data_IF_340151329281
#
_entry.id   IF_340151329281
#
_cell.length_a   1.000
_cell.length_b   1.000
_cell.length_c   1.000
_cell.angle_alpha   90.00
_cell.angle_beta   90.00
_cell.angle_gamma   90.00
#
_symmetry.space_group_name_H-M   'P 1'
#
loop_
_entity.id
_entity.type
_entity.pdbx_description
1 polymer ?
#
# COMPACT_ATOMS: atom_id res chain seq x y z
N UNK A 1 -13.46 21.46 -26.74
CA UNK A 1 -14.24 20.20 -25.99
C UNK A 1 -13.32 19.96 -25.05
N UNK A 2 -13.33 19.93 -23.79
CA UNK A 2 -12.26 19.21 -22.72
C UNK A 2 -13.09 17.99 -22.59
N UNK A 3 -12.18 17.10 -22.78
CA UNK A 3 -12.22 15.84 -22.04
C UNK A 3 -12.21 15.45 -20.81
N UNK A 4 -13.35 15.44 -20.50
CA UNK A 4 -13.34 15.39 -18.79
C UNK A 4 -12.68 13.67 -18.37
N UNK A 5 -11.33 13.31 -17.78
CA UNK A 5 -10.41 12.57 -17.65
C UNK A 5 -11.50 11.73 -16.76
N UNK A 6 -12.85 10.96 -17.51
CA UNK A 6 -13.33 9.76 -16.80
C UNK A 6 -12.46 8.87 -15.84
N UNK A 7 -12.56 9.15 -14.25
CA UNK A 7 -11.96 8.83 -13.12
C UNK A 7 -12.39 7.23 -13.03
N UNK A 8 -11.54 6.55 -13.93
CA UNK A 8 -11.57 5.48 -13.71
C UNK A 8 -10.80 4.98 -12.67
N UNK A 9 -11.38 4.53 -11.30
CA UNK A 9 -10.81 3.82 -10.27
C UNK A 9 -9.95 2.80 -10.64
N UNK A 10 -8.70 2.68 -10.60
CA UNK A 10 -7.99 1.73 -11.20
C UNK A 10 -8.40 0.60 -10.52
N UNK A 11 -9.85 -0.63 -10.74
CA UNK A 11 -9.27 -1.69 -10.67
C UNK A 11 -8.16 -2.31 -10.34
N UNK A 12 -7.59 -2.77 -8.96
CA UNK A 12 -6.62 -3.25 -8.88
C UNK A 12 -5.77 -3.92 -10.02
N UNK A 13 -5.08 -3.99 -10.50
CA UNK A 13 -4.61 -4.31 -11.77
C UNK A 13 -4.15 -5.40 -10.80
N UNK A 14 -4.13 -6.50 -11.42
CA UNK A 14 -4.92 -8.17 -11.02
C UNK A 14 -2.62 -8.69 -11.28
N UNK A 15 -2.38 -7.80 -12.06
CA UNK A 15 -0.55 -8.45 -12.09
C UNK A 15 0.32 -7.53 -11.46
N UNK A 16 -0.07 -6.89 -10.45
CA UNK A 16 0.85 -5.88 -9.53
C UNK A 16 1.42 -7.53 -8.30
N UNK A 17 2.67 -8.01 -8.44
CA UNK A 17 2.96 -8.54 -7.36
C UNK A 17 3.12 -8.37 -6.06
N UNK A 18 2.89 -6.66 -5.55
CA UNK A 18 3.28 -6.62 -4.53
C UNK A 18 1.94 -6.05 -3.64
N UNK A 19 0.86 -6.27 -4.46
CA UNK A 19 -0.39 -5.97 -3.31
C UNK A 19 -1.00 -6.96 -2.98
N UNK A 20 -1.34 -6.39 -1.85
CA UNK A 20 -2.29 -8.37 -1.21
C UNK A 20 -0.92 -9.14 -0.64
N UNK A 21 0.41 -9.02 -0.51
CA UNK A 21 1.05 -9.18 0.35
C UNK A 21 1.44 -8.72 0.92
N UNK A 22 2.20 -9.76 1.74
CA UNK A 22 2.67 -8.90 3.15
C UNK A 22 4.14 -8.99 3.16
N UNK A 23 4.80 -7.73 3.56
CA UNK A 23 6.43 -7.74 4.11
C UNK A 23 6.61 -7.36 5.11
N UNK A 24 8.25 -8.06 5.41
CA UNK A 24 8.63 -7.67 6.81
C UNK A 24 9.16 -6.40 6.73
N UNK A 25 8.90 -5.21 7.46
CA UNK A 25 9.86 -4.11 7.87
C UNK A 25 10.76 -4.21 8.31
N UNK A 26 11.85 -2.79 8.45
CA UNK A 26 12.91 -3.15 9.13
C UNK A 26 12.99 -2.51 10.08
N UNK A 27 11.91 -2.12 10.78
CA UNK A 27 11.28 -2.14 12.12
C UNK A 27 11.39 -3.82 12.59
N UNK A 28 10.65 -4.16 12.17
CA UNK A 28 10.42 -5.92 12.30
C UNK A 28 9.03 -6.11 12.28
N UNK A 29 8.20 -5.29 12.68
CA UNK A 29 6.78 -5.17 11.89
C UNK A 29 6.74 -5.80 10.54
N UNK A 30 4.78 -6.49 10.64
CA UNK A 30 4.38 -7.12 9.31
C UNK A 30 3.60 -6.07 8.50
N UNK A 31 3.71 -6.02 7.60
CA UNK A 31 3.04 -4.57 6.75
C UNK A 31 2.41 -5.51 5.63
N UNK A 32 0.97 -5.72 5.56
CA UNK A 32 0.18 -5.32 4.20
C UNK A 32 -0.03 -4.61 3.68
N UNK A 33 0.39 -5.18 2.45
CA UNK A 33 -0.09 -3.76 1.33
C UNK A 33 -0.90 -3.93 0.23
N UNK A 34 -2.38 -2.90 0.76
CA UNK A 34 -3.00 -2.82 0.13
C UNK A 34 -3.23 -1.27 -0.42
N UNK A 35 -3.57 -1.17 -1.79
CA UNK A 35 -3.94 -0.11 -2.73
C UNK A 35 -2.11 0.92 -3.57
N UNK A 36 -2.95 0.49 -4.40
CA UNK A 36 -1.86 1.51 -5.55
C UNK A 36 -3.12 2.81 -6.03
N UNK A 37 -2.99 3.92 -5.34
CA UNK A 37 -3.74 4.79 -6.04
C UNK A 37 -2.56 5.55 -6.73
N UNK A 38 -2.86 5.82 -8.09
CA UNK A 38 -1.82 5.81 -9.52
C UNK A 38 -1.06 7.12 -8.94
N UNK A 39 -1.73 8.30 -7.84
CA UNK A 39 -1.19 9.01 -7.87
C UNK A 39 -0.88 9.59 -6.41
N UNK A 40 -0.83 8.30 -5.57
CA UNK A 40 -0.36 8.93 -4.08
C UNK A 40 0.47 7.51 -4.00
N UNK A 41 1.11 6.55 -4.62
CA UNK A 41 1.70 5.20 -4.18
C UNK A 41 0.94 3.98 -3.21
N UNK A 42 1.96 2.91 -2.94
CA UNK A 42 1.40 2.17 -2.04
C UNK A 42 1.53 2.31 -0.44
N UNK A 43 0.06 1.39 -0.22
CA UNK A 43 -0.07 1.56 1.62
C UNK A 43 0.72 0.81 2.03
N UNK A 44 1.22 0.68 2.99
CA UNK A 44 1.74 -0.26 4.29
C UNK A 44 1.17 -0.35 4.90
N UNK A 45 -0.22 -1.57 5.42
CA UNK A 45 -0.51 -1.31 6.99
C UNK A 45 -0.20 -2.02 7.78
N UNK A 46 0.50 -2.09 8.77
CA UNK A 46 0.84 -2.74 9.91
C UNK A 46 -0.76 -4.31 10.49
N UNK A 47 0.19 -5.43 10.25
CA UNK A 47 -1.28 -6.33 10.49
C UNK A 47 -1.72 -6.40 12.42
N UNK A 48 -0.98 -6.03 12.81
CA UNK A 48 -1.02 -5.28 14.72
C UNK A 48 -2.31 -4.45 14.44
N UNK A 49 -2.24 -3.48 13.21
CA UNK A 49 -2.80 -2.02 13.66
C UNK A 49 -4.28 -2.46 14.18
N UNK A 50 -4.88 -2.09 15.14
CA UNK A 50 -6.77 -1.86 15.60
C UNK A 50 -7.28 -1.52 14.27
N UNK A 51 -8.05 -2.22 14.27
CA UNK A 51 -9.48 -2.47 12.74
C UNK A 51 -10.09 -1.10 12.78
N UNK A 52 -10.16 -0.21 13.70
CA UNK A 52 -10.12 1.30 13.91
C UNK A 52 -9.19 2.04 12.73
N UNK A 53 -7.99 1.86 13.11
CA UNK A 53 -6.63 2.21 12.99
C UNK A 53 -5.93 2.02 11.46
N UNK A 54 -6.64 1.14 11.18
CA UNK A 54 -5.82 0.35 9.63
C UNK A 54 -6.31 1.10 8.17
N UNK A 55 -7.61 1.73 8.45
CA UNK A 55 -8.11 2.84 6.88
C UNK A 55 -8.00 4.23 7.62
N UNK A 56 -7.13 4.71 8.72
CA UNK A 56 -6.81 5.87 8.99
C UNK A 56 -5.48 5.81 8.51
N UNK A 57 -5.54 7.28 7.58
CA UNK A 57 -4.24 7.37 6.42
C UNK A 57 -2.91 8.19 7.24
N UNK A 58 -3.51 8.94 8.72
CA UNK A 58 -2.14 9.37 9.21
C UNK A 58 -1.88 8.92 10.85
N UNK A 59 -2.19 7.14 10.90
CA UNK A 59 -1.88 6.21 12.09
C UNK A 59 -0.63 6.50 11.76
N UNK A 60 -0.22 5.55 12.79
CA UNK A 60 1.53 5.40 13.02
C UNK A 60 1.26 4.01 12.28
N UNK A 61 0.25 3.34 12.11
CA UNK A 61 -0.09 1.51 11.61
C UNK A 61 0.32 1.58 9.91
N UNK A 62 0.09 3.22 9.19
CA UNK A 62 -0.28 3.04 8.09
C UNK A 62 0.67 4.23 7.15
N UNK A 63 1.95 3.28 6.61
CA UNK A 63 2.79 4.25 5.57
C UNK A 63 2.45 4.32 4.10
N UNK A 64 2.45 5.32 3.32
CA UNK A 64 2.32 5.44 1.96
C UNK A 64 3.58 5.21 1.66
N UNK A 65 4.40 4.62 0.63
CA UNK A 65 5.64 4.00 0.41
C UNK A 65 5.75 3.92 -1.69
N UNK A 66 6.64 4.15 -1.82
CA UNK A 66 6.79 4.77 -3.30
C UNK A 66 7.27 2.64 -3.47
N UNK A 67 6.98 2.48 -4.60
CA UNK A 67 7.20 1.24 -5.44
C UNK A 67 8.69 1.21 -5.20
N UNK A 68 9.82 1.73 -5.23
CA UNK A 68 10.95 2.07 -5.31
C UNK A 68 11.68 1.76 -4.22
N UNK A 69 10.76 2.21 -2.71
CA UNK A 69 11.27 1.88 -1.46
C UNK A 69 10.77 0.71 -0.94
N UNK A 70 9.76 -0.10 -1.90
CA UNK A 70 9.31 -1.55 -1.55
C UNK A 70 10.50 -2.34 -2.25
N UNK A 71 11.08 -3.68 -1.43
CA UNK A 71 12.23 -4.43 -1.49
C UNK A 71 13.80 -3.44 -0.94
N UNK A 72 13.55 -1.94 -0.50
CA UNK A 72 14.99 -1.73 -0.10
C UNK A 72 14.42 -2.02 1.37
N UNK A 73 12.91 -1.23 1.84
CA UNK A 73 12.86 -0.94 3.05
C UNK A 73 12.17 -2.24 3.78
N UNK A 74 11.26 -2.66 2.88
CA UNK A 74 10.06 -3.62 3.20
C UNK A 74 10.69 -5.21 2.51
N UNK A 75 10.80 -6.19 2.98
CA UNK A 75 11.09 -7.95 2.51
C UNK A 75 10.20 -8.43 1.89
N UNK A 76 9.31 -8.82 1.14
CA UNK A 76 8.53 -9.60 0.99
C UNK A 76 8.67 -10.96 2.22
N UNK A 77 7.46 -11.32 2.70
CA UNK A 77 7.01 -12.37 3.50
C UNK A 77 6.77 -13.53 2.72
N UNK A 78 7.22 -14.92 2.09
CA UNK A 78 6.58 -15.99 1.48
C UNK A 78 5.92 -16.78 2.57
#
# INVERSE_FOLDING_TARGET
MRCQPTIKTPETDPDHETIGQDFRGHDGFVYHCDSWQSDLGFWMTRKDAPEDRKKDKHSEFRRNVSINAIGRTFHRID
#
